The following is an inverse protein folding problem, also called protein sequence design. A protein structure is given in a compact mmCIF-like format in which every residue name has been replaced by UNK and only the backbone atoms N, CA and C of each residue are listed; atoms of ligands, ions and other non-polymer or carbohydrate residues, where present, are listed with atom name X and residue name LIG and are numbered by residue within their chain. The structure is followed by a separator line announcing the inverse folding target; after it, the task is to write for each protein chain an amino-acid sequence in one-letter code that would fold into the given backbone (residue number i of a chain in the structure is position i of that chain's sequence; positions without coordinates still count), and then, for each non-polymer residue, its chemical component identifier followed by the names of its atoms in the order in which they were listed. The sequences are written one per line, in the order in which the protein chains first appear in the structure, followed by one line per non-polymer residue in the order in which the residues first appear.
data_IF_883266363715
#
_entry.id   IF_883266363715
#
_cell.length_a   1.000
_cell.length_b   1.000
_cell.length_c   1.000
_cell.angle_alpha   90.00
_cell.angle_beta   90.00
_cell.angle_gamma   90.00
#
_symmetry.space_group_name_H-M   'P 1'
#
loop_
_entity.id
_entity.type
_entity.pdbx_description
1 polymer ?
#
# COMPACT_ATOMS: atom_id res chain seq x y z
N UNK A 1 53.86 52.31 50.62
CA UNK A 1 53.73 51.13 49.42
C UNK A 1 52.41 49.86 50.42
N UNK A 2 51.44 50.49 50.25
CA UNK A 2 50.57 49.61 50.68
C UNK A 2 49.91 48.27 49.48
N UNK A 3 49.85 47.13 49.28
CA UNK A 3 49.82 46.30 48.45
C UNK A 3 48.05 45.92 48.44
N UNK A 4 48.17 45.95 47.21
CA UNK A 4 46.30 45.48 47.16
C UNK A 4 46.39 43.69 47.03
N UNK A 5 45.14 43.29 48.05
CA UNK A 5 44.89 42.20 47.65
C UNK A 5 43.11 41.73 47.63
N UNK A 6 43.55 41.93 45.97
CA UNK A 6 41.83 41.22 45.41
C UNK A 6 41.37 40.11 45.79
N UNK A 7 39.95 40.19 46.17
CA UNK A 7 39.41 38.50 46.80
C UNK A 7 39.40 37.62 45.63
N UNK A 8 39.92 36.41 45.74
CA UNK A 8 39.76 35.18 45.12
C UNK A 8 38.00 34.62 45.14
N UNK A 9 37.41 35.01 43.92
CA UNK A 9 36.26 34.38 43.54
C UNK A 9 36.42 32.92 43.24
N UNK A 10 35.79 32.29 43.85
CA UNK A 10 35.96 30.58 43.42
C UNK A 10 34.98 30.03 42.53
N UNK A 11 35.01 29.08 41.23
CA UNK A 11 34.37 29.00 40.10
C UNK A 11 33.25 28.69 41.01
N UNK A 12 31.84 28.76 40.38
CA UNK A 12 30.73 28.42 40.23
C UNK A 12 30.59 27.40 39.61
N UNK A 13 29.68 26.05 40.34
CA UNK A 13 29.79 24.57 40.41
C UNK A 13 28.73 24.68 38.95
N UNK A 14 29.45 23.92 38.41
CA UNK A 14 28.89 23.50 36.90
C UNK A 14 27.88 22.96 37.00
N UNK A 15 26.27 23.62 36.78
CA UNK A 15 24.97 22.85 36.83
C UNK A 15 24.96 22.37 36.00
N UNK A 16 25.00 20.65 35.68
CA UNK A 16 24.47 19.96 34.86
C UNK A 16 22.99 19.71 34.28
N UNK A 17 22.59 20.53 32.91
CA UNK A 17 22.02 20.47 32.39
C UNK A 17 20.49 19.34 33.00
N UNK A 18 19.57 19.88 33.51
CA UNK A 18 18.31 18.83 33.63
C UNK A 18 18.14 18.18 32.47
N UNK A 19 18.01 16.91 32.83
CA UNK A 19 17.25 16.62 31.31
C UNK A 19 15.69 17.34 31.07
N UNK A 20 15.28 17.75 30.01
CA UNK A 20 14.36 18.02 29.72
C UNK A 20 13.41 17.37 30.13
N UNK A 21 12.20 16.98 30.47
CA UNK A 21 10.98 16.15 30.48
C UNK A 21 10.21 16.29 29.58
N UNK A 22 11.11 16.19 27.86
CA UNK A 22 10.01 15.76 26.74
C UNK A 22 8.79 15.39 27.12
N UNK A 23 7.92 15.77 26.93
CA UNK A 23 6.38 15.40 26.78
C UNK A 23 6.52 13.86 26.40
N UNK A 24 5.51 13.25 26.08
CA UNK A 24 5.18 11.60 25.99
C UNK A 24 4.92 12.22 24.17
N UNK A 25 4.66 12.69 23.78
CA UNK A 25 4.24 13.65 22.48
C UNK A 25 4.77 12.90 21.13
N UNK A 26 5.43 12.36 21.07
CA UNK A 26 6.60 11.26 20.15
C UNK A 26 5.81 9.82 20.58
N UNK A 27 5.45 9.69 21.22
CA UNK A 27 5.10 8.00 21.27
C UNK A 27 3.43 8.00 20.85
N UNK A 28 2.85 9.12 21.28
CA UNK A 28 1.49 9.39 21.25
C UNK A 28 1.05 9.85 19.73
N UNK A 29 2.49 10.48 18.80
CA UNK A 29 2.65 10.47 17.38
C UNK A 29 2.98 9.40 16.69
N UNK A 30 3.91 8.68 17.05
CA UNK A 30 4.38 7.20 16.55
C UNK A 30 2.70 6.10 16.88
N UNK A 31 2.18 6.32 17.82
CA UNK A 31 0.83 5.42 18.07
C UNK A 31 -0.76 5.97 17.33
N UNK A 32 -0.22 7.05 16.94
CA UNK A 32 -1.40 7.87 15.81
C UNK A 32 -0.90 7.34 14.71
N UNK A 33 0.15 7.77 13.92
CA UNK A 33 0.88 6.95 12.99
C UNK A 33 0.41 5.51 12.56
N UNK A 34 0.62 4.72 14.09
CA UNK A 34 0.74 3.16 13.70
C UNK A 34 -1.19 2.89 13.50
N UNK A 35 -1.73 3.30 14.18
CA UNK A 35 -3.18 3.40 14.00
C UNK A 35 -3.31 3.61 12.29
N UNK A 36 -3.18 4.62 11.90
CA UNK A 36 -3.38 4.91 10.66
C UNK A 36 -2.78 4.02 9.67
N UNK A 37 -1.92 3.65 9.87
CA UNK A 37 -1.51 2.89 8.97
C UNK A 37 -2.16 1.33 8.79
N UNK A 38 -1.98 0.96 10.27
CA UNK A 38 -2.80 -0.67 10.12
C UNK A 38 -4.06 -0.72 9.64
N UNK A 39 -5.20 0.93 10.01
CA UNK A 39 -6.15 1.14 8.91
C UNK A 39 -6.30 1.04 7.69
N UNK A 40 -5.04 1.61 7.00
CA UNK A 40 -4.95 1.69 5.35
C UNK A 40 -4.64 0.23 5.42
N UNK A 41 -3.76 -0.82 6.10
CA UNK A 41 -3.59 -2.09 5.62
C UNK A 41 -4.50 -2.48 5.39
N UNK A 42 -5.53 -2.47 6.72
CA UNK A 42 -6.90 -3.39 6.84
C UNK A 42 -7.50 -3.31 5.69
N UNK A 43 -7.88 -1.93 5.61
CA UNK A 43 -8.74 -1.38 3.78
C UNK A 43 -7.74 -2.48 3.08
N UNK A 44 -6.99 -1.43 2.53
CA UNK A 44 -5.93 -2.18 1.30
C UNK A 44 -6.08 -4.06 1.42
N UNK A 45 -5.78 -4.85 2.54
CA UNK A 45 -5.52 -6.07 2.60
C UNK A 45 -7.30 -6.60 2.53
N UNK A 46 -8.51 -5.98 3.27
CA UNK A 46 -9.38 -6.31 2.38
C UNK A 46 -9.88 -6.17 1.40
N UNK A 47 -9.68 -5.28 0.38
CA UNK A 47 -10.26 -5.04 -1.05
C UNK A 47 -9.20 -5.99 -1.67
N UNK A 48 -7.80 -6.53 -1.14
CA UNK A 48 -7.26 -7.44 -2.30
C UNK A 48 -7.75 -8.68 -1.59
N UNK A 49 -8.66 -8.92 -0.59
CA UNK A 49 -8.44 -10.41 -0.48
C UNK A 49 -9.45 -10.85 -1.36
N UNK A 50 -10.82 -9.78 -1.22
CA UNK A 50 -12.27 -9.84 -2.04
C UNK A 50 -11.91 -9.90 -3.55
N UNK A 51 -10.50 -9.51 -4.01
CA UNK A 51 -10.47 -9.70 -5.09
C UNK A 51 -9.82 -10.75 -5.96
N UNK A 52 -9.25 -11.57 -4.64
CA UNK A 52 -8.55 -13.15 -4.93
C UNK A 52 -9.41 -14.22 -4.97
N UNK A 53 -11.04 -13.82 -3.80
CA UNK A 53 -12.09 -14.88 -3.65
C UNK A 53 -12.90 -14.81 -5.29
N UNK A 54 -13.23 -13.45 -5.51
CA UNK A 54 -13.76 -13.64 -6.64
C UNK A 54 -13.40 -14.72 -7.89
N UNK A 55 -12.10 -14.46 -8.21
CA UNK A 55 -11.14 -14.83 -8.98
C UNK A 55 -10.88 -16.36 -8.47
N UNK A 56 -11.39 -16.86 -7.10
CA UNK A 56 -11.54 -18.26 -7.05
C UNK A 56 -12.74 -18.87 -7.53
N UNK A 57 -13.56 -18.06 -7.29
CA UNK A 57 -14.98 -18.58 -7.72
C UNK A 57 -15.41 -18.15 -9.22
N UNK A 58 -14.84 -17.66 -9.75
CA UNK A 58 -14.62 -16.73 -11.26
C UNK A 58 -14.75 -18.04 -12.01
N UNK A 59 -16.36 -17.52 -13.21
CA UNK A 59 -16.15 -18.45 -14.32
C UNK A 59 -14.99 -18.21 -14.89
N UNK A 60 -14.53 -19.38 -15.79
CA UNK A 60 -13.68 -19.71 -16.69
C UNK A 60 -14.43 -19.35 -17.96
N UNK A 61 -13.96 -18.63 -19.05
CA UNK A 61 -14.63 -18.29 -20.60
C UNK A 61 -13.09 -18.77 -21.53
N UNK A 62 -13.79 -19.04 -22.75
CA UNK A 62 -12.79 -19.76 -23.91
C UNK A 62 -13.42 -18.77 -24.89
N UNK A 63 -12.82 -17.98 -25.82
CA UNK A 63 -12.88 -17.38 -26.93
C UNK A 63 -13.26 -16.04 -27.08
N UNK A 64 -14.32 -15.46 -27.26
CA UNK A 64 -14.84 -14.14 -27.18
C UNK A 64 -16.09 -13.94 -26.19
N UNK A 65 -16.02 -12.95 -25.51
CA UNK A 65 -16.50 -13.04 -24.32
C UNK A 65 -17.32 -11.29 -23.59
N UNK A 66 -18.39 -10.86 -23.85
CA UNK A 66 -18.92 -9.73 -23.97
C UNK A 66 -19.35 -9.57 -22.23
N UNK A 67 -18.40 -8.16 -21.88
CA UNK A 67 -19.01 -7.46 -20.49
C UNK A 67 -19.69 -6.31 -20.51
N UNK A 68 -20.82 -6.23 -19.85
CA UNK A 68 -20.95 -4.63 -20.00
C UNK A 68 -20.33 -3.53 -18.43
N UNK A 69 -20.02 -2.67 -19.01
CA UNK A 69 -19.14 -2.00 -18.07
C UNK A 69 -19.67 -0.71 -18.03
N UNK A 70 -19.57 0.07 -16.70
CA UNK A 70 -19.75 1.73 -16.33
C UNK A 70 -18.17 2.46 -17.08
N UNK A 71 -18.78 3.62 -17.22
CA UNK A 71 -17.35 4.75 -17.21
C UNK A 71 -16.58 4.73 -16.10
N UNK A 72 -15.68 4.36 -16.26
CA UNK A 72 -14.61 4.48 -15.32
C UNK A 72 -14.24 2.95 -14.77
N UNK A 73 -15.14 2.12 -14.73
CA UNK A 73 -14.76 0.50 -14.47
C UNK A 73 -13.44 0.12 -15.06
N UNK A 74 -12.84 -0.60 -14.40
CA UNK A 74 -11.56 -1.59 -14.91
C UNK A 74 -11.83 -2.79 -14.53
N UNK A 75 -11.46 -3.73 -15.73
CA UNK A 75 -12.15 -5.50 -15.80
C UNK A 75 -10.59 -5.93 -15.85
N UNK A 76 -9.67 -7.26 -15.34
CA UNK A 76 -8.73 -7.38 -15.41
C UNK A 76 -9.26 -9.01 -16.37
N UNK A 77 -8.09 -9.08 -16.77
CA UNK A 77 -8.01 -10.62 -17.60
C UNK A 77 -7.18 -11.40 -17.39
N UNK A 78 -7.40 -12.26 -16.81
CA UNK A 78 -6.18 -13.29 -15.99
C UNK A 78 -6.15 -14.40 -16.82
N UNK A 79 -5.13 -14.96 -17.11
CA UNK A 79 -4.76 -16.72 -17.71
C UNK A 79 -4.01 -17.25 -17.12
N UNK A 80 -3.82 -18.04 -17.27
CA UNK A 80 -2.71 -19.42 -17.09
C UNK A 80 -1.66 -19.80 -17.08
N UNK A 81 -1.31 -19.12 -18.41
CA UNK A 81 -0.16 -18.90 -18.66
C UNK A 81 -0.41 -17.40 -19.42
N UNK A 82 1.00 -17.03 -19.47
CA UNK A 82 1.54 -15.58 -20.31
C UNK A 82 1.76 -16.13 -21.51
N UNK A 83 1.45 -16.97 -22.27
CA UNK A 83 1.65 -17.31 -23.80
C UNK A 83 -0.18 -16.65 -24.01
N UNK A 84 -0.97 -16.67 -23.57
CA UNK A 84 -2.50 -16.33 -23.60
C UNK A 84 -2.20 -14.66 -24.24
N UNK A 85 -2.51 -14.32 -25.41
CA UNK A 85 -3.27 -12.92 -25.65
C UNK A 85 -4.58 -12.63 -25.91
N UNK A 86 -4.92 -11.47 -25.18
CA UNK A 86 -5.97 -11.08 -25.66
C UNK A 86 -6.25 -9.78 -26.12
N UNK A 87 -7.45 -9.49 -26.49
CA UNK A 87 -7.71 -8.15 -27.12
C UNK A 87 -9.07 -7.88 -26.64
N UNK A 88 -9.11 -6.36 -26.75
CA UNK A 88 -10.60 -5.82 -26.04
C UNK A 88 -11.03 -5.03 -27.10
N UNK A 89 -12.51 -5.05 -27.30
CA UNK A 89 -13.14 -3.91 -28.02
C UNK A 89 -14.25 -3.25 -27.60
N UNK A 90 -14.49 -1.92 -27.08
CA UNK A 90 -15.35 -1.41 -26.87
C UNK A 90 -16.34 -0.60 -27.72
N UNK A 91 -17.49 0.07 -27.14
CA UNK A 91 -18.41 0.69 -27.76
C UNK A 91 -17.53 1.82 -29.18
N UNK A 92 -16.56 2.56 -28.70
CA UNK A 92 -16.10 3.46 -30.07
C UNK A 92 -14.28 2.43 -30.51
N UNK A 93 -14.67 1.06 -30.55
CA UNK A 93 -13.63 0.23 -30.75
C UNK A 93 -12.73 -0.38 -30.54
N UNK A 94 -11.59 -0.69 -30.72
CA UNK A 94 -10.02 -1.06 -29.63
C UNK A 94 -10.00 -0.41 -29.09
N UNK A 95 -9.91 -1.53 -27.86
CA UNK A 95 -9.12 -0.75 -26.32
C UNK A 95 -7.95 -1.18 -26.07
N UNK A 96 -6.97 0.27 -25.83
CA UNK A 96 -5.60 -0.19 -25.12
C UNK A 96 -5.62 -1.52 -23.93
N UNK A 97 -4.49 -2.13 -24.14
CA UNK A 97 -4.05 -2.78 -22.89
C UNK A 97 -3.92 -1.29 -22.01
N UNK A 98 -4.21 -1.28 -20.52
CA UNK A 98 -3.94 -0.23 -19.78
C UNK A 98 -2.86 -1.22 -18.28
N UNK A 99 -2.93 -2.15 -18.63
CA UNK A 99 -1.98 -3.09 -17.99
C UNK A 99 -0.55 -1.47 -17.49
N UNK A 100 -0.11 -1.68 -16.02
CA UNK A 100 1.11 -1.41 -15.60
C UNK A 100 2.27 -2.05 -15.81
N UNK A 101 2.00 -3.64 -16.19
CA UNK A 101 3.21 -4.32 -16.52
C UNK A 101 2.80 -5.61 -16.34
N UNK A 102 3.26 -6.58 -16.20
CA UNK A 102 3.21 -7.81 -15.99
C UNK A 102 2.98 -8.06 -14.38
N UNK A 103 1.42 -8.68 -14.27
CA UNK A 103 1.12 -8.94 -12.55
C UNK A 103 1.14 -10.74 -12.80
N UNK A 104 0.99 -10.97 -11.95
CA UNK A 104 1.05 -13.00 -11.57
C UNK A 104 -0.06 -13.01 -9.82
N UNK A 105 -0.75 -13.38 -10.22
CA UNK A 105 -1.65 -14.04 -8.80
C UNK A 105 -1.71 -15.47 -8.46
N UNK A 106 -1.56 -15.90 -7.11
CA UNK A 106 -1.72 -17.51 -6.82
C UNK A 106 -2.96 -18.05 -6.35
N UNK A 107 -4.00 -18.45 -7.00
CA UNK A 107 -5.30 -18.38 -6.27
C UNK A 107 -5.70 -19.92 -6.47
N UNK A 108 -5.78 -20.69 -5.77
CA UNK A 108 -6.54 -21.94 -5.30
C UNK A 108 -5.25 -22.89 -5.46
N UNK A 109 -4.15 -22.73 -5.26
CA UNK A 109 -2.73 -23.06 -5.94
C UNK A 109 -2.55 -23.23 -7.44
N UNK A 110 -2.93 -22.63 -8.23
CA UNK A 110 -2.72 -21.83 -9.66
C UNK A 110 -2.44 -20.78 -9.55
N UNK A 111 -1.41 -20.40 -10.35
CA UNK A 111 -0.82 -19.10 -10.49
C UNK A 111 -1.28 -18.58 -11.93
N UNK A 112 -1.89 -17.51 -12.09
CA UNK A 112 -2.39 -16.54 -12.82
C UNK A 112 -1.64 -15.39 -13.07
N UNK A 113 -1.91 -15.62 -14.48
CA UNK A 113 -0.78 -14.49 -15.27
C UNK A 113 -1.70 -13.31 -15.82
N UNK A 114 -1.62 -11.95 -15.43
CA UNK A 114 -2.63 -11.12 -16.31
C UNK A 114 -2.02 -10.45 -17.72
N UNK A 115 -2.91 -10.77 -18.39
CA UNK A 115 -2.58 -10.73 -19.89
C UNK A 115 -3.39 -9.58 -20.40
N UNK A 116 -4.19 -9.14 -20.20
CA UNK A 116 -4.87 -7.46 -20.23
C UNK A 116 -6.01 -7.10 -19.16
N UNK A 117 -5.52 -5.70 -19.41
CA UNK A 117 -5.96 -4.33 -18.20
C UNK A 117 -7.05 -3.81 -19.05
N UNK A 118 -8.60 -3.94 -19.04
CA UNK A 118 -9.46 -2.80 -20.05
C UNK A 118 -9.70 -1.87 -18.62
N UNK A 119 -9.90 -0.78 -19.72
CA UNK A 119 -10.66 0.71 -18.49
C UNK A 119 -11.84 1.48 -19.37
N UNK A 120 -13.05 1.11 -19.06
CA UNK A 120 -14.02 1.35 -19.41
C UNK A 120 -13.99 3.41 -19.95
N UNK A 121 -13.86 3.98 -20.81
CA UNK A 121 -13.93 5.46 -21.00
C UNK A 121 -14.83 5.65 -20.91
N UNK A 122 -15.74 5.01 -21.68
CA UNK A 122 -17.50 5.16 -21.68
C UNK A 122 -18.66 3.74 -20.96
N UNK A 123 -19.44 4.24 -20.50
CA UNK A 123 -20.24 3.24 -20.56
C UNK A 123 -21.31 2.42 -21.66
N UNK A 124 -21.21 0.79 -21.72
CA UNK A 124 -21.17 -0.12 -22.69
C UNK A 124 -20.67 -1.27 -22.73
N UNK A 125 -20.85 -2.14 -23.52
CA UNK A 125 -20.41 -3.27 -23.70
C UNK A 125 -19.19 -3.64 -24.49
N UNK A 126 -18.35 -4.34 -23.82
CA UNK A 126 -16.93 -4.51 -23.92
C UNK A 126 -16.87 -5.94 -24.20
N UNK A 127 -16.32 -6.31 -25.69
CA UNK A 127 -16.09 -7.60 -25.82
C UNK A 127 -14.12 -8.22 -25.51
N UNK A 128 -14.14 -9.17 -25.24
CA UNK A 128 -12.59 -9.76 -24.87
C UNK A 128 -12.82 -10.88 -25.37
N UNK A 129 -11.54 -10.85 -26.38
CA UNK A 129 -11.22 -12.19 -27.18
C UNK A 129 -10.26 -12.51 -26.70
N UNK A 130 -9.89 -14.11 -26.07
CA UNK A 130 -8.32 -14.67 -25.50
C UNK A 130 -8.00 -15.50 -26.87
N UNK A 131 -6.86 -15.97 -27.05
CA UNK A 131 -6.37 -17.36 -28.49
C UNK A 131 -6.34 -18.79 -26.78
N UNK A 132 -6.76 -18.48 -25.86
CA UNK A 132 -6.87 -19.47 -24.84
C UNK A 132 -7.58 -19.46 -23.65
N UNK A 133 -7.80 -20.05 -22.15
CA UNK A 133 -9.12 -19.88 -21.60
C UNK A 133 -8.33 -18.91 -20.59
N UNK A 134 -9.14 -18.30 -20.17
CA UNK A 134 -9.13 -16.38 -19.38
C UNK A 134 -10.47 -16.55 -18.29
N UNK A 135 -9.80 -15.88 -17.08
CA UNK A 135 -10.44 -15.22 -16.25
C UNK A 135 -10.87 -13.88 -16.02
N UNK A 136 -12.07 -13.46 -15.74
CA UNK A 136 -12.32 -11.83 -15.61
C UNK A 136 -12.46 -12.07 -14.14
N UNK A 137 -11.48 -10.77 -13.71
CA UNK A 137 -11.68 -10.59 -12.71
C UNK A 137 -11.26 -8.88 -12.11
N UNK A 138 -12.81 -8.43 -11.52
CA UNK A 138 -12.57 -7.18 -10.80
C UNK A 138 -10.95 -6.37 -11.01
N UNK A 139 -10.69 -5.81 -11.63
CA UNK A 139 -9.86 -4.94 -11.60
C UNK A 139 -9.62 -3.77 -10.42
N UNK A 140 -8.52 -3.93 -9.58
CA UNK A 140 -8.28 -2.91 -8.28
C UNK A 140 -8.05 -1.28 -9.34
N UNK A 141 -9.64 -1.09 -8.70
CA UNK A 141 -9.37 0.54 -8.62
C UNK A 141 -7.72 0.96 -8.35
N UNK A 142 -7.57 1.96 -9.21
CA UNK A 142 -6.38 2.66 -9.15
C UNK A 142 -6.06 3.50 -7.65
N UNK A 143 -7.31 3.63 -7.17
CA UNK A 143 -7.32 3.93 -5.37
C UNK A 143 -6.63 3.38 -4.58
N UNK A 144 -7.53 2.07 -4.56
CA UNK A 144 -7.08 0.68 -3.79
C UNK A 144 -5.13 0.16 -4.00
N UNK A 145 -4.96 0.28 -5.33
CA UNK A 145 -3.46 0.30 -5.33
C UNK A 145 -2.84 1.29 -4.78
N UNK A 146 -2.82 2.52 -4.86
CA UNK A 146 -2.28 3.76 -3.97
C UNK A 146 -2.62 3.55 -2.33
N UNK A 147 -4.07 3.41 -2.26
CA UNK A 147 -3.97 2.57 -0.60
C UNK A 147 -3.07 2.00 -0.15
N UNK A 148 -2.56 0.88 -0.86
CA UNK A 148 -1.86 -0.38 0.07
C UNK A 148 -0.37 0.11 -0.44
N UNK A 149 -0.06 0.30 -1.24
CA UNK A 149 1.31 1.31 -1.10
C UNK A 149 1.65 1.96 -0.37
N UNK A 150 0.74 3.14 -0.54
CA UNK A 150 0.86 4.29 0.36
C UNK A 150 0.95 3.34 2.25
N UNK A 151 -0.10 2.63 2.55
CA UNK A 151 -0.37 1.87 3.65
C UNK A 151 0.84 1.29 4.54
N UNK A 152 1.41 0.37 3.27
CA UNK A 152 2.83 -0.27 3.39
C UNK A 152 4.04 0.85 3.57
N UNK A 153 4.29 1.57 3.15
CA UNK A 153 5.45 2.28 3.40
C UNK A 153 5.25 3.57 4.72
N UNK A 154 3.78 3.85 5.15
CA UNK A 154 3.22 4.16 6.46
C UNK A 154 3.26 3.33 7.52
N UNK A 155 3.11 1.78 6.88
CA UNK A 155 3.14 0.99 8.22
C UNK A 155 5.11 1.07 8.25
N UNK A 156 5.47 0.77 7.49
CA UNK A 156 7.30 0.64 7.80
C UNK A 156 7.62 1.46 8.34
N UNK A 157 7.66 3.24 8.24
CA UNK A 157 7.56 4.12 8.69
C UNK A 157 6.85 4.21 10.26
N UNK A 158 5.72 4.12 10.22
CA UNK A 158 5.06 3.91 11.54
C UNK A 158 5.83 3.13 12.83
N UNK A 159 6.17 1.96 12.04
CA UNK A 159 6.66 0.88 12.87
C UNK A 159 8.18 1.44 13.82
N UNK A 160 9.19 1.95 12.75
CA UNK A 160 10.32 2.74 13.08
C UNK A 160 10.41 3.42 13.85
N UNK A 161 9.35 4.50 13.87
CA UNK A 161 9.05 5.05 14.96
C UNK A 161 8.70 4.86 16.57
N UNK A 162 7.74 3.98 15.95
CA UNK A 162 7.33 3.17 17.11
C UNK A 162 8.63 2.15 18.01
N UNK A 163 9.07 1.48 16.91
CA UNK A 163 10.71 0.90 17.35
C UNK A 163 11.46 2.07 18.13
N UNK A 164 11.73 3.24 17.50
CA UNK A 164 12.78 4.27 18.52
C UNK A 164 11.95 4.81 19.63
N UNK A 165 10.67 5.13 19.57
CA UNK A 165 10.10 5.42 20.75
C UNK A 165 9.91 4.52 21.86
N UNK A 166 9.92 3.57 21.51
CA UNK A 166 9.87 2.27 22.89
C UNK A 166 11.69 2.36 23.09
N UNK A 167 12.48 2.32 22.50
CA UNK A 167 13.90 2.19 22.95
C UNK A 167 14.16 3.52 23.95
N UNK A 168 13.52 4.63 23.43
CA UNK A 168 14.09 5.80 23.97
C UNK A 168 13.02 5.87 25.33
N UNK A 169 12.08 5.19 25.44
CA UNK A 169 11.19 5.15 26.89
C UNK A 169 11.53 3.55 27.55
N UNK A 170 11.98 2.64 26.95
CA UNK A 170 12.66 1.54 27.55
C UNK A 170 14.33 1.95 28.34
N UNK A 171 15.30 3.11 27.30
CA UNK A 171 16.27 3.68 27.92
C UNK A 171 15.92 4.72 28.86
N UNK A 172 15.12 5.10 29.17
CA UNK A 172 14.20 5.92 30.11
C UNK A 172 13.99 5.68 31.08
N UNK A 173 13.51 4.84 31.15
CA UNK A 173 12.87 3.72 32.53
C UNK A 173 13.78 3.15 32.88
N UNK A 174 15.26 2.33 32.50
CA UNK A 174 15.79 2.14 33.04
C UNK A 174 17.14 3.26 33.01
N UNK A 175 17.42 4.16 33.63
CA UNK A 175 17.86 5.67 33.81
C UNK A 175 17.07 6.23 34.75
N UNK A 176 16.02 5.26 35.07
CA UNK A 176 15.07 5.74 36.51
C UNK A 176 15.45 5.01 37.85
#
# INVERSE_FOLDING_TARGET
MVGMSAPYNAPSPYQTPEPKRRKPWTAIIGLLLSLIALVLLAIGGWQTYTSVTDLSGAERYTGSHTVSMEAGETQMVWASSSDVRCEASGPQGAVQDSSPGDFSVEVNGERLEQVLMVQATEAGDYTIACNGEFVLGDGISVGGSLLMLAGGALCCLGFVVMVIGLIIWLVRRNKR
#
